data_IF_497413320817
#
_entry.id   IF_497413320817
#
_cell.length_a   1.000
_cell.length_b   1.000
_cell.length_c   1.000
_cell.angle_alpha   90.00
_cell.angle_beta   90.00
_cell.angle_gamma   90.00
#
_symmetry.space_group_name_H-M   'P 1'
#
loop_
_entity.id
_entity.type
_entity.pdbx_description
1 polymer ?
#
# COMPACT_ATOMS: atom_id res chain seq x y z
N UNK A 1 -22.97 -0.18 4.98
CA UNK A 1 -22.47 0.70 5.71
C UNK A 1 -23.10 1.79 5.17
N UNK A 2 -22.53 1.76 3.93
CA UNK A 2 -23.16 3.56 2.91
C UNK A 2 -23.94 3.72 3.13
N UNK A 3 -25.11 2.67 2.35
CA UNK A 3 -26.91 2.95 2.85
C UNK A 3 -27.04 3.25 4.25
N UNK A 4 -26.75 2.64 5.27
CA UNK A 4 -27.26 2.75 6.61
C UNK A 4 -26.56 4.13 7.15
N UNK A 5 -25.34 4.65 6.18
CA UNK A 5 -25.15 6.54 6.59
C UNK A 5 -25.80 7.15 5.52
N UNK A 6 -26.12 7.55 4.58
CA UNK A 6 -26.99 7.96 3.76
C UNK A 6 -28.32 8.01 4.75
N UNK A 7 -28.84 7.41 4.96
CA UNK A 7 -30.16 6.82 6.03
C UNK A 7 -29.76 7.61 7.09
N UNK A 8 -28.74 7.54 8.18
CA UNK A 8 -28.73 8.64 9.32
C UNK A 8 -28.27 10.05 8.81
N UNK A 9 -28.73 10.35 7.53
CA UNK A 9 -28.38 12.01 7.14
C UNK A 9 -26.62 12.36 7.63
N UNK A 10 -25.61 11.39 7.29
CA UNK A 10 -24.08 11.32 7.89
C UNK A 10 -23.68 11.45 8.94
N UNK A 11 -24.60 11.01 9.96
CA UNK A 11 -24.43 10.72 11.19
C UNK A 11 -23.57 9.12 11.45
N UNK A 12 -22.88 8.87 12.10
CA UNK A 12 -21.89 7.67 12.21
C UNK A 12 -22.26 6.94 13.19
N UNK A 13 -22.65 7.32 14.21
CA UNK A 13 -23.72 6.98 15.19
C UNK A 13 -24.14 5.91 15.27
N UNK A 14 -25.80 6.75 14.52
CA UNK A 14 -26.94 6.48 13.88
C UNK A 14 -26.90 5.28 13.13
N UNK A 15 -25.86 5.67 12.07
CA UNK A 15 -25.51 4.75 10.63
C UNK A 15 -25.15 3.55 11.59
N UNK A 16 -24.43 3.15 12.34
CA UNK A 16 -23.78 2.06 13.30
C UNK A 16 -25.11 1.43 14.01
N UNK A 17 -25.99 2.15 14.92
CA UNK A 17 -27.39 1.90 15.45
C UNK A 17 -28.60 0.84 13.88
N UNK A 18 -28.58 1.82 13.24
CA UNK A 18 -29.12 1.25 11.99
C UNK A 18 -28.47 -0.11 11.34
N UNK A 19 -26.92 -0.22 11.51
CA UNK A 19 -26.60 -1.21 10.93
C UNK A 19 -26.29 -2.52 11.82
N UNK A 20 -26.58 -2.23 13.48
CA UNK A 20 -27.30 -2.94 13.90
C UNK A 20 -28.19 -3.98 14.31
N UNK A 21 -28.96 -2.77 13.80
CA UNK A 21 -30.67 -3.44 13.78
C UNK A 21 -30.89 -4.52 12.48
N UNK A 22 -30.48 -3.85 11.49
CA UNK A 22 -30.60 -4.24 10.08
C UNK A 22 -29.59 -5.96 9.93
N UNK A 23 -28.69 -6.27 10.92
CA UNK A 23 -27.74 -7.06 10.80
C UNK A 23 -27.21 -7.30 11.92
N UNK A 24 -27.77 -8.53 12.77
CA UNK A 24 -28.18 -8.41 14.69
C UNK A 24 -26.55 -9.00 14.45
N UNK A 25 -26.80 -10.56 13.39
CA UNK A 25 -25.22 -11.20 13.91
C UNK A 25 -24.01 -10.98 13.06
N UNK A 26 -23.97 -9.80 12.38
CA UNK A 26 -22.73 -9.62 11.87
C UNK A 26 -22.00 -8.39 13.20
N UNK A 27 -20.51 -8.87 12.95
CA UNK A 27 -19.82 -8.26 14.04
C UNK A 27 -19.79 -6.74 13.77
N UNK A 28 -19.87 -5.70 14.68
CA UNK A 28 -20.48 -4.24 14.68
C UNK A 28 -18.97 -3.44 14.39
N UNK A 29 -19.18 -3.01 13.25
CA UNK A 29 -18.30 -1.76 12.90
C UNK A 29 -18.18 -0.66 13.58
N UNK A 30 -16.96 -0.02 14.27
CA UNK A 30 -16.32 1.33 14.53
C UNK A 30 -17.95 2.03 13.42
N UNK A 31 -17.98 3.22 14.34
CA UNK A 31 -18.57 4.31 13.98
C UNK A 31 -17.77 5.11 12.35
N UNK A 32 -16.72 5.54 13.22
CA UNK A 32 -15.73 6.22 12.50
C UNK A 32 -15.58 5.15 10.74
N UNK A 33 -16.03 3.98 10.36
CA UNK A 33 -15.73 3.22 9.42
C UNK A 33 -16.83 3.25 8.15
N UNK A 34 -18.14 4.04 8.85
CA UNK A 34 -18.99 4.26 8.17
C UNK A 34 -18.95 5.80 7.39
N UNK A 35 -18.15 6.37 7.73
CA UNK A 35 -17.41 7.79 7.02
C UNK A 35 -16.55 7.50 6.12
N UNK A 36 -15.76 6.58 6.81
CA UNK A 36 -14.43 6.86 6.24
C UNK A 36 -14.99 5.98 4.72
N UNK A 37 -15.46 4.91 4.88
CA UNK A 37 -16.18 4.10 3.18
C UNK A 37 -16.93 5.07 2.22
N UNK A 38 -17.73 6.00 2.70
CA UNK A 38 -18.30 7.08 1.93
C UNK A 38 -17.08 8.21 1.25
N UNK A 39 -16.30 8.65 2.37
CA UNK A 39 -14.90 9.22 2.30
C UNK A 39 -14.21 8.90 0.94
N UNK A 40 -13.83 7.32 1.42
CA UNK A 40 -13.08 7.08 0.12
C UNK A 40 -13.80 6.48 -1.31
N UNK A 41 -15.39 6.25 -1.14
CA UNK A 41 -15.77 6.56 -2.28
C UNK A 41 -15.99 7.72 -3.17
N UNK A 42 -15.86 9.02 -2.41
CA UNK A 42 -16.12 9.94 -3.04
C UNK A 42 -14.68 10.56 -3.28
N UNK A 43 -13.63 9.76 -2.77
CA UNK A 43 -12.24 10.67 -3.06
C UNK A 43 -11.62 10.00 -4.25
N UNK A 44 -11.85 8.68 -4.38
CA UNK A 44 -11.09 7.65 -4.92
C UNK A 44 -11.94 6.50 -6.22
N UNK A 45 -13.16 6.72 -5.77
CA UNK A 45 -14.14 6.31 -6.79
C UNK A 45 -14.24 4.30 -6.35
N UNK A 46 -13.24 3.89 -5.03
CA UNK A 46 -13.14 2.63 -4.59
C UNK A 46 -13.16 2.51 -3.20
N UNK A 47 -13.40 1.25 -2.92
CA UNK A 47 -13.33 0.86 -1.96
C UNK A 47 -11.97 0.04 -1.37
N UNK A 48 -11.31 0.33 -1.86
CA UNK A 48 -9.70 -0.28 -2.04
C UNK A 48 -8.52 0.18 -1.30
N UNK A 49 -8.28 -0.01 0.05
CA UNK A 49 -7.55 0.63 0.96
C UNK A 49 -6.11 1.16 -0.04
N UNK A 50 -5.96 2.22 0.36
CA UNK A 50 -4.66 2.84 -0.24
C UNK A 50 -3.23 2.16 -0.14
N UNK A 51 -3.11 1.07 -1.16
CA UNK A 51 -2.14 0.05 -1.10
C UNK A 51 -0.47 0.74 -0.71
N UNK A 52 -0.61 1.92 -2.04
CA UNK A 52 0.41 2.89 -1.63
C UNK A 52 0.93 3.56 -0.45
N UNK A 53 0.71 3.53 0.01
CA UNK A 53 0.79 4.08 1.52
C UNK A 53 1.09 2.84 2.68
N UNK A 54 1.54 1.77 2.30
CA UNK A 54 1.36 0.84 2.93
C UNK A 54 2.88 -0.32 3.05
N UNK A 55 3.90 0.61 2.29
CA UNK A 55 5.62 0.34 1.31
C UNK A 55 6.18 1.46 2.16
N UNK A 56 7.56 1.71 2.41
CA UNK A 56 8.15 2.14 2.68
C UNK A 56 8.31 3.51 1.55
N UNK A 57 8.17 4.42 1.61
CA UNK A 57 8.65 5.89 0.88
C UNK A 57 9.88 5.73 -0.24
N UNK A 58 9.81 5.32 -1.14
CA UNK A 58 11.15 5.44 -2.16
C UNK A 58 11.71 6.78 -1.44
N UNK A 59 12.56 6.96 -1.32
CA UNK A 59 13.05 8.20 -1.32
C UNK A 59 14.59 8.55 -2.14
N UNK A 60 14.70 9.81 -2.54
CA UNK A 60 15.97 10.10 -3.65
C UNK A 60 16.61 9.01 -3.27
N UNK A 61 17.64 8.60 -1.99
CA UNK A 61 18.76 7.99 -1.84
C UNK A 61 18.48 6.40 -2.19
N UNK A 62 17.37 5.96 -1.92
CA UNK A 62 17.18 4.89 -2.34
C UNK A 62 16.60 4.60 -4.08
N UNK A 63 16.54 5.78 -4.79
CA UNK A 63 16.26 5.81 -6.44
C UNK A 63 17.34 5.45 -7.08
N UNK A 64 18.92 6.40 -6.21
CA UNK A 64 20.00 6.56 -6.90
C UNK A 64 20.38 5.18 -6.80
N UNK A 65 20.71 4.42 -5.40
CA UNK A 65 21.07 2.62 -4.91
C UNK A 65 20.37 1.74 -5.98
N UNK A 66 19.16 1.80 -6.11
CA UNK A 66 18.51 1.21 -6.96
C UNK A 66 19.16 1.03 -9.01
N UNK A 67 19.47 2.30 -9.36
CA UNK A 67 19.99 3.38 -10.68
C UNK A 67 21.24 2.68 -10.45
N UNK A 68 22.10 2.98 -9.57
CA UNK A 68 23.37 2.12 -9.42
C UNK A 68 23.80 0.86 -9.68
N UNK A 69 22.76 -0.10 -9.10
CA UNK A 69 22.80 -1.61 -8.79
C UNK A 69 22.33 -2.01 -10.34
N UNK A 70 21.21 -1.29 -10.98
CA UNK A 70 20.91 -1.87 -12.07
C UNK A 70 21.92 -1.44 -13.42
N UNK A 71 22.72 -0.27 -13.09
CA UNK A 71 24.13 0.15 -14.15
C UNK A 71 24.83 -0.59 -14.00
N UNK A 72 25.56 -1.00 -12.52
CA UNK A 72 26.37 -2.18 -12.25
C UNK A 72 26.03 -3.87 -12.97
N UNK A 73 25.20 -4.38 -13.22
CA UNK A 73 23.99 -5.19 -13.39
C UNK A 73 24.48 -5.53 -14.78
N UNK A 74 24.03 -4.14 -15.42
CA UNK A 74 24.03 -3.84 -16.79
C UNK A 74 25.29 -4.21 -17.65
N UNK A 75 26.55 -3.57 -16.85
CA UNK A 75 27.76 -3.26 -17.39
C UNK A 75 28.09 -4.87 -16.87
N UNK A 76 28.11 -5.87 -16.50
CA UNK A 76 28.56 -7.10 -15.69
C UNK A 76 27.50 -8.26 -14.98
N UNK A 77 26.55 -8.80 -16.02
CA UNK A 77 25.78 -9.64 -15.48
C UNK A 77 26.35 -10.70 -14.85
N UNK A 78 27.37 -11.06 -14.89
CA UNK A 78 27.35 -12.39 -14.36
C UNK A 78 28.03 -11.76 -12.60
N UNK A 79 28.25 -10.54 -12.46
CA UNK A 79 28.20 -10.23 -10.81
C UNK A 79 27.12 -10.94 -9.50
N UNK A 80 28.04 -11.40 -9.15
CA UNK A 80 27.99 -11.98 -7.57
C UNK A 80 26.68 -10.88 -6.64
N UNK A 81 25.75 -11.33 -6.19
CA UNK A 81 25.15 -9.94 -5.58
C UNK A 81 25.72 -9.68 -4.04
N UNK A 82 26.66 -10.57 -3.54
CA UNK A 82 27.43 -9.93 -2.38
C UNK A 82 28.47 -8.96 -2.70
N UNK A 83 29.02 -9.25 -3.97
CA UNK A 83 30.42 -8.26 -4.85
C UNK A 83 29.51 -6.76 -4.93
N UNK A 84 28.22 -7.31 -5.59
CA UNK A 84 27.59 -5.52 -5.79
C UNK A 84 26.80 -4.80 -4.48
N UNK A 85 26.73 -5.94 -3.45
CA UNK A 85 26.67 -5.00 -2.40
C UNK A 85 27.48 -4.13 -1.83
N UNK A 86 28.46 -5.12 -1.83
CA UNK A 86 30.26 -3.61 -1.21
C UNK A 86 30.27 -2.75 -2.16
N UNK A 87 30.06 -3.09 -3.60
CA UNK A 87 30.53 -1.97 -4.64
C UNK A 87 29.54 -0.51 -4.42
N UNK A 88 28.47 -0.95 -4.19
CA UNK A 88 27.33 0.22 -3.92
C UNK A 88 27.38 0.66 -2.97
N UNK A 89 27.39 -0.27 -1.99
CA UNK A 89 27.48 0.11 -0.05
C UNK A 89 25.89 -0.05 0.19
N UNK A 90 24.75 -1.02 -0.12
CA UNK A 90 23.45 -1.12 0.44
C UNK A 90 24.28 -3.06 0.80
N UNK A 91 22.42 -3.08 1.65
CA UNK A 91 22.83 -4.85 2.15
C UNK A 91 22.32 -5.27 0.55
N UNK A 92 22.75 -6.84 0.67
CA UNK A 92 22.49 -7.71 -0.25
C UNK A 92 21.46 -7.85 -0.59
N UNK A 93 20.60 -8.11 0.59
CA UNK A 93 18.94 -7.58 0.54
C UNK A 93 18.24 -6.50 -0.27
N UNK A 94 18.70 -5.78 -0.19
CA UNK A 94 18.20 -4.31 -1.11
C UNK A 94 18.31 -4.43 -2.67
N UNK A 95 19.96 -4.97 -2.96
CA UNK A 95 20.07 -5.83 -4.37
C UNK A 95 19.33 -6.89 -4.85
N UNK A 96 19.32 -8.09 -4.47
CA UNK A 96 18.00 -8.62 -4.58
C UNK A 96 16.84 -8.43 -4.49
N UNK A 97 16.23 -7.53 -3.72
CA UNK A 97 15.04 -6.75 -4.01
C UNK A 97 14.61 -5.80 -5.46
N UNK A 98 15.69 -5.22 -5.69
CA UNK A 98 15.61 -4.50 -6.71
C UNK A 98 15.52 -4.50 -8.23
N UNK A 99 16.21 -6.22 -7.95
CA UNK A 99 16.62 -7.04 -9.17
C UNK A 99 15.23 -8.15 -9.46
N UNK A 100 14.70 -8.33 -8.31
CA UNK A 100 13.39 -9.01 -8.68
C UNK A 100 11.78 -8.08 -8.59
N UNK A 101 11.82 -6.89 -8.07
CA UNK A 101 11.24 -5.87 -8.51
C UNK A 101 11.25 -5.88 -9.61
N UNK A 102 12.45 -5.41 -10.67
CA UNK A 102 12.48 -5.01 -12.05
C UNK A 102 12.02 -6.15 -12.93
N UNK A 103 12.09 -7.56 -12.66
CA UNK A 103 12.06 -8.81 -13.17
C UNK A 103 10.41 -8.82 -13.42
N UNK A 104 9.90 -8.73 -12.24
CA UNK A 104 8.13 -8.95 -12.12
C UNK A 104 7.38 -7.47 -12.83
N UNK A 105 7.91 -6.41 -13.52
CA UNK A 105 7.06 -4.87 -13.93
C UNK A 105 7.41 -5.32 -15.47
N UNK A 106 7.82 -6.42 -15.98
CA UNK A 106 6.75 -6.54 -17.62
C UNK A 106 5.93 -7.55 -17.23
#
# INVERSE_FOLDING_TARGET
MVLMYGQALRNSLEARRLYQEAFPERRLPNHKTFANVVQRLRENGKFQPRFSDRGRERTERTLDAEEEILNVVENDPGISIRRLSYRVGVSPFVVWRTLHEQDNNH
#
